data_IF_945621691303
#
_entry.id   IF_945621691303
#
_cell.length_a   1.000
_cell.length_b   1.000
_cell.length_c   1.000
_cell.angle_alpha   90.00
_cell.angle_beta   90.00
_cell.angle_gamma   90.00
#
_symmetry.space_group_name_H-M   'P 1'
#
loop_
_entity.id
_entity.type
_entity.pdbx_description
1 polymer ?
#
# COMPACT_ATOMS: atom_id res chain seq x y z
N UNK A 1 8.76 -13.84 25.07
CA UNK A 1 8.28 -12.15 24.29
C UNK A 1 6.81 -12.49 24.56
N UNK A 2 6.39 -11.20 25.34
CA UNK A 2 5.10 -10.67 25.24
C UNK A 2 4.42 -9.72 24.48
N UNK A 3 3.69 -9.69 23.81
CA UNK A 3 3.02 -8.43 22.70
C UNK A 3 1.90 -8.07 23.61
N UNK A 4 1.90 -6.43 23.34
CA UNK A 4 1.33 -5.72 24.00
C UNK A 4 0.38 -4.89 22.71
N UNK A 5 -1.04 -5.36 22.93
CA UNK A 5 -1.46 -4.81 21.07
C UNK A 5 -2.60 -3.65 21.22
N UNK A 6 -2.39 -2.25 20.43
CA UNK A 6 -3.34 -1.51 20.32
C UNK A 6 -4.02 -0.75 18.53
N UNK A 7 -5.29 -0.86 18.24
CA UNK A 7 -6.07 -0.74 17.62
C UNK A 7 -6.16 0.89 18.05
N UNK A 8 -5.67 1.37 16.94
CA UNK A 8 -5.86 3.03 17.13
C UNK A 8 -7.23 3.20 16.18
N UNK A 9 -7.56 2.42 15.33
CA UNK A 9 -9.06 2.67 14.54
C UNK A 9 -8.74 3.41 13.21
N UNK A 10 -7.19 3.55 12.99
CA UNK A 10 -6.85 4.18 11.46
C UNK A 10 -7.08 6.30 12.15
N UNK A 11 -6.85 6.29 13.15
CA UNK A 11 -6.46 7.62 13.90
C UNK A 11 -5.52 7.67 14.54
N UNK A 12 -4.25 8.98 13.82
CA UNK A 12 -3.02 9.00 14.33
C UNK A 12 -3.01 9.67 16.03
N UNK A 13 -4.02 9.90 16.47
CA UNK A 13 -4.16 10.56 17.50
C UNK A 13 -4.32 9.14 18.82
N UNK A 14 -4.67 8.28 18.30
CA UNK A 14 -4.96 7.11 19.04
C UNK A 14 -3.65 6.52 18.70
N UNK A 15 -3.36 6.69 17.76
CA UNK A 15 -1.47 5.83 17.46
C UNK A 15 -0.82 6.65 18.44
N UNK A 16 -0.60 7.99 18.90
CA UNK A 16 0.51 8.79 19.68
C UNK A 16 0.00 8.46 20.69
N UNK A 17 -1.48 8.50 21.49
CA UNK A 17 -1.98 7.67 22.78
C UNK A 17 -1.21 6.28 23.09
N UNK A 18 -1.37 5.44 22.26
CA UNK A 18 -0.56 4.02 22.41
C UNK A 18 0.49 3.56 22.78
N UNK A 19 1.29 4.78 21.63
CA UNK A 19 2.81 4.91 22.00
C UNK A 19 2.81 5.52 22.99
N UNK A 20 2.76 6.11 23.58
CA UNK A 20 3.06 6.92 25.24
C UNK A 20 2.73 5.98 26.14
N UNK A 21 1.26 4.99 25.94
CA UNK A 21 0.74 4.33 26.79
C UNK A 21 2.33 3.04 27.19
N UNK A 22 2.69 2.76 25.58
CA UNK A 22 3.87 1.74 25.99
C UNK A 22 4.70 2.30 26.21
N UNK A 23 4.87 3.61 25.94
CA UNK A 23 6.19 4.01 26.95
C UNK A 23 6.04 4.20 28.60
N UNK A 24 4.89 4.28 28.71
CA UNK A 24 4.32 4.81 30.73
C UNK A 24 4.52 2.99 31.43
N UNK A 25 4.36 1.71 30.40
CA UNK A 25 4.72 0.48 30.39
C UNK A 25 6.08 -0.05 30.64
N UNK A 26 6.96 0.66 29.93
CA UNK A 26 8.69 0.31 29.88
C UNK A 26 8.65 -1.22 28.79
N UNK A 27 7.80 -0.83 27.46
CA UNK A 27 8.20 -2.36 26.63
C UNK A 27 9.30 -1.89 26.15
N UNK A 28 10.19 -3.32 25.84
CA UNK A 28 11.66 -3.17 25.19
C UNK A 28 11.78 -2.47 23.64
N UNK A 29 10.20 -2.58 23.26
CA UNK A 29 10.56 -2.40 21.61
C UNK A 29 9.09 -2.10 21.55
N UNK A 30 8.84 -0.77 20.53
CA UNK A 30 7.62 -0.50 19.91
C UNK A 30 7.62 -0.77 18.72
N UNK A 31 6.67 -1.15 17.53
CA UNK A 31 6.28 -1.36 16.75
C UNK A 31 4.92 -0.31 15.89
N UNK A 32 4.96 0.62 15.13
CA UNK A 32 3.87 0.70 14.49
C UNK A 32 3.71 0.86 13.15
N UNK A 33 2.76 0.95 12.54
CA UNK A 33 2.22 1.46 10.78
C UNK A 33 1.66 2.49 10.84
N UNK A 34 2.16 3.49 10.53
CA UNK A 34 2.03 5.22 10.87
C UNK A 34 0.80 5.75 9.89
N UNK A 35 -0.42 5.68 10.04
CA UNK A 35 -1.65 6.34 9.28
C UNK A 35 -0.92 7.22 8.47
N UNK A 36 -0.74 8.53 8.74
CA UNK A 36 0.03 8.94 7.69
C UNK A 36 1.57 9.71 8.13
N UNK A 37 2.03 10.31 7.30
CA UNK A 37 3.66 10.67 6.95
C UNK A 37 3.83 11.53 8.63
N UNK A 38 2.77 12.04 8.94
CA UNK A 38 3.18 13.85 9.47
C UNK A 38 2.92 13.40 11.51
N UNK A 39 3.43 14.21 12.48
CA UNK A 39 2.92 14.29 13.22
C UNK A 39 3.95 13.63 14.02
N UNK A 40 4.48 12.55 13.93
CA UNK A 40 5.50 11.60 14.87
C UNK A 40 6.98 12.22 15.47
N UNK A 41 7.14 13.34 15.30
CA UNK A 41 8.36 13.79 15.90
C UNK A 41 8.53 13.85 17.29
N UNK A 42 7.58 14.65 17.76
CA UNK A 42 7.34 14.67 19.25
C UNK A 42 7.19 13.34 19.80
N UNK A 43 6.51 12.63 20.02
CA UNK A 43 6.51 11.25 20.43
C UNK A 43 7.67 9.95 20.20
N UNK A 44 8.30 10.59 18.84
CA UNK A 44 9.23 9.66 18.40
C UNK A 44 10.62 10.24 19.14
N UNK A 45 10.34 11.25 19.91
CA UNK A 45 11.60 12.10 20.33
C UNK A 45 11.64 11.68 21.90
N UNK A 46 10.14 11.13 22.37
CA UNK A 46 9.67 10.55 24.06
C UNK A 46 9.84 9.40 23.78
N UNK A 47 9.92 8.09 22.74
CA UNK A 47 10.59 7.14 22.61
C UNK A 47 12.07 7.15 22.82
N UNK A 48 12.99 8.01 22.26
CA UNK A 48 14.12 8.22 22.14
C UNK A 48 15.05 8.08 23.48
N UNK A 49 14.21 9.48 24.38
CA UNK A 49 14.17 9.33 25.62
C UNK A 49 14.19 8.32 26.58
N UNK A 50 13.09 7.81 26.46
CA UNK A 50 13.16 6.30 27.01
C UNK A 50 13.85 5.56 27.12
N UNK A 51 14.73 5.42 25.53
CA UNK A 51 15.51 4.32 24.89
C UNK A 51 14.91 3.12 24.42
N UNK A 52 13.86 3.36 24.06
CA UNK A 52 12.72 2.10 23.28
C UNK A 52 12.85 2.30 22.27
N UNK A 53 13.72 1.53 21.54
CA UNK A 53 13.42 1.61 19.66
C UNK A 53 12.41 1.36 19.11
N UNK A 54 11.98 1.96 18.22
CA UNK A 54 11.24 2.07 17.29
C UNK A 54 11.17 1.21 16.15
N UNK A 55 10.15 0.28 15.41
CA UNK A 55 10.20 -0.35 14.46
C UNK A 55 9.15 0.39 13.51
N UNK A 56 9.37 1.16 12.14
CA UNK A 56 8.08 1.48 11.39
C UNK A 56 7.73 0.36 11.01
N UNK A 57 6.47 -0.12 10.41
CA UNK A 57 5.73 -1.12 9.77
C UNK A 57 5.30 -0.59 8.40
N UNK A 58 5.40 -1.28 7.75
CA UNK A 58 5.01 -1.06 6.19
C UNK A 58 4.53 0.51 5.90
N UNK A 59 4.43 1.65 6.29
CA UNK A 59 4.62 3.25 5.89
C UNK A 59 5.78 3.80 6.71
N UNK A 60 6.26 4.88 5.80
CA UNK A 60 7.15 5.32 6.47
C UNK A 60 6.80 6.29 7.35
N UNK A 61 7.39 7.84 7.68
CA UNK A 61 6.96 8.56 7.70
C UNK A 61 7.83 9.87 7.41
N UNK A 62 7.52 11.25 7.50
CA UNK A 62 7.75 12.30 6.46
C UNK A 62 9.49 12.43 6.38
N UNK A 63 10.40 12.62 5.55
CA UNK A 63 11.79 12.46 5.01
C UNK A 63 12.20 13.43 5.82
N UNK A 64 11.70 14.71 6.03
CA UNK A 64 12.19 15.84 6.81
C UNK A 64 12.13 15.83 8.23
N UNK A 65 11.44 14.85 8.62
CA UNK A 65 12.00 13.92 9.99
C UNK A 65 12.94 13.39 10.67
N UNK A 66 13.68 13.55 11.71
CA UNK A 66 15.40 13.17 11.55
C UNK A 66 14.85 11.62 11.80
N UNK A 67 15.77 10.97 11.00
CA UNK A 67 15.66 9.54 10.56
C UNK A 67 16.18 8.94 11.98
N UNK A 68 17.05 9.23 13.07
CA UNK A 68 17.93 8.82 14.55
C UNK A 68 16.42 8.79 15.36
N UNK A 69 15.41 8.86 15.00
CA UNK A 69 14.21 9.18 15.69
C UNK A 69 13.67 7.36 16.16
N UNK A 70 13.89 6.58 14.87
CA UNK A 70 13.59 5.42 14.66
C UNK A 70 14.50 4.69 14.29
N UNK A 71 14.51 3.52 14.13
CA UNK A 71 15.32 2.56 14.29
C UNK A 71 15.48 1.78 12.83
N UNK A 72 14.87 1.06 12.62
CA UNK A 72 14.52 0.70 11.30
C UNK A 72 13.04 0.48 11.15
N UNK A 73 12.77 0.20 9.47
CA UNK A 73 11.56 0.27 8.85
C UNK A 73 11.37 -1.36 7.89
N UNK A 74 10.26 -1.79 8.30
CA UNK A 74 10.17 -3.18 7.67
C UNK A 74 8.41 -2.98 6.59
N UNK A 75 9.18 -2.86 5.32
CA UNK A 75 7.80 -2.27 4.67
C UNK A 75 8.20 -2.65 3.20
N UNK A 76 7.49 -2.97 2.43
CA UNK A 76 7.67 -3.13 0.68
C UNK A 76 7.73 -1.76 0.53
N UNK A 77 8.83 -1.51 -1.06
CA UNK A 77 9.17 -0.86 -2.08
C UNK A 77 8.05 -0.12 -2.56
N UNK A 78 7.23 0.66 -1.60
CA UNK A 78 6.27 1.57 -2.26
C UNK A 78 6.15 2.37 -3.76
N UNK A 79 6.98 3.13 -3.91
CA UNK A 79 7.44 3.54 -5.22
C UNK A 79 8.02 2.01 -6.62
N UNK A 80 8.65 1.45 -5.98
CA UNK A 80 8.83 0.64 -7.04
C UNK A 80 7.28 -0.70 -7.08
N UNK A 81 6.63 -0.41 -6.04
CA UNK A 81 4.98 -1.09 -6.33
C UNK A 81 4.41 -0.29 -7.63
N UNK A 82 4.32 1.08 -7.30
CA UNK A 82 4.08 2.01 -8.37
C UNK A 82 4.77 1.85 -9.70
N UNK A 83 5.64 1.93 -9.69
CA UNK A 83 6.51 1.66 -10.76
C UNK A 83 5.85 0.58 -12.24
N UNK A 84 6.19 -0.72 -11.05
CA UNK A 84 5.88 -1.66 -11.78
C UNK A 84 4.06 -2.01 -12.21
N UNK A 85 3.32 -1.17 -11.39
CA UNK A 85 1.37 -0.96 -11.89
C UNK A 85 1.85 -0.33 -13.27
N UNK A 86 2.94 0.68 -13.12
CA UNK A 86 2.64 1.47 -14.78
C UNK A 86 3.24 0.91 -15.69
N UNK A 87 4.64 0.18 -15.42
CA UNK A 87 4.95 -0.41 -16.36
C UNK A 87 4.02 -1.88 -17.19
N UNK A 88 3.20 -2.47 -16.46
CA UNK A 88 1.95 -3.49 -16.86
C UNK A 88 1.45 -2.43 -17.50
N UNK A 89 0.63 -1.33 -17.05
CA UNK A 89 -0.32 -0.62 -17.14
C UNK A 89 0.05 0.13 -18.86
N UNK A 90 1.24 0.15 -18.87
CA UNK A 90 1.94 0.82 -20.56
C UNK A 90 1.66 -0.25 -21.65
N UNK A 91 2.18 -1.12 -21.05
CA UNK A 91 2.05 -2.92 -21.69
C UNK A 91 0.48 -3.24 -22.09
N UNK A 92 -0.45 -3.34 -21.63
CA UNK A 92 -1.63 -3.28 -21.53
C UNK A 92 -2.40 -2.75 -22.23
N UNK A 93 -1.87 -1.05 -22.38
CA UNK A 93 -2.59 0.20 -23.29
C UNK A 93 -1.89 0.68 -24.44
N UNK A 94 -0.36 -0.27 -24.50
CA UNK A 94 0.40 -0.33 -25.97
C UNK A 94 0.84 1.44 -26.04
N UNK A 95 0.79 2.13 -24.55
CA UNK A 95 1.59 3.38 -25.02
C UNK A 95 0.81 4.45 -24.71
N UNK A 96 -0.65 4.23 -25.01
CA UNK A 96 -1.38 5.29 -24.93
C UNK A 96 -2.86 5.03 -24.18
N UNK A 97 -3.60 5.86 -24.13
CA UNK A 97 -4.91 6.03 -23.21
C UNK A 97 -4.99 6.87 -22.25
N UNK A 98 -6.64 6.73 -21.31
CA UNK A 98 -6.97 7.58 -20.56
C UNK A 98 -6.84 6.84 -18.78
N UNK A 99 -6.07 7.54 -18.15
CA UNK A 99 -6.40 6.13 -17.02
C UNK A 99 -6.58 7.28 -15.80
N UNK A 100 -7.27 6.68 -14.87
CA UNK A 100 -7.97 6.82 -13.80
C UNK A 100 -7.21 6.27 -12.56
N UNK A 101 -6.69 7.45 -11.17
CA UNK A 101 -5.84 6.70 -10.31
C UNK A 101 -6.89 6.82 -8.93
N UNK A 102 -7.40 5.13 -8.03
CA UNK A 102 -8.34 5.11 -6.97
C UNK A 102 -7.33 5.27 -5.71
N UNK A 103 -6.52 6.19 -5.46
CA UNK A 103 -5.40 6.64 -4.29
C UNK A 103 -6.10 6.29 -2.93
N UNK A 104 -5.08 5.88 -2.32
CA UNK A 104 -5.55 5.37 -1.05
C UNK A 104 -5.66 6.09 0.31
N UNK A 105 -5.39 6.40 1.27
CA UNK A 105 -5.49 7.35 2.64
C UNK A 105 -4.70 8.52 2.15
N UNK A 106 -5.47 9.74 2.07
CA UNK A 106 -4.51 10.72 1.56
C UNK A 106 -3.44 10.78 2.85
N UNK A 107 -2.21 11.35 2.40
CA UNK A 107 -0.81 11.65 3.70
C UNK A 107 -0.45 10.40 3.96
N UNK A 108 -0.86 8.87 4.00
CA UNK A 108 -0.13 7.81 3.93
C UNK A 108 1.07 7.74 2.99
N UNK A 109 2.50 7.25 3.70
CA UNK A 109 3.46 6.93 2.70
C UNK A 109 3.21 5.84 1.71
N UNK A 110 2.31 5.32 1.66
CA UNK A 110 1.96 3.84 0.68
C UNK A 110 1.30 4.84 -0.76
N UNK A 111 0.67 6.02 0.01
CA UNK A 111 -0.24 6.57 -1.14
C UNK A 111 0.30 7.32 -1.97
N UNK A 112 1.20 8.37 -1.13
CA UNK A 112 2.37 9.35 -2.08
C UNK A 112 3.36 8.59 -3.18
N UNK A 113 3.78 7.22 -2.36
CA UNK A 113 4.88 6.61 -3.23
C UNK A 113 4.52 6.17 -4.21
N UNK A 114 3.10 4.88 -3.94
CA UNK A 114 3.01 4.59 -4.84
C UNK A 114 2.33 5.39 -6.09
N UNK A 115 1.84 6.58 -6.07
CA UNK A 115 1.84 7.51 -6.86
C UNK A 115 2.88 7.97 -7.58
N UNK A 116 3.82 8.27 -6.52
CA UNK A 116 5.03 8.89 -7.37
C UNK A 116 5.95 8.03 -8.28
N UNK A 117 6.08 6.76 -7.94
CA UNK A 117 6.22 5.46 -8.83
C UNK A 117 5.54 5.52 -10.10
N UNK A 118 3.98 5.53 -10.08
CA UNK A 118 3.39 5.41 -11.03
C UNK A 118 3.48 6.82 -12.39
N UNK A 119 3.65 7.88 -11.49
CA UNK A 119 3.14 9.24 -12.43
C UNK A 119 4.51 9.28 -13.08
N UNK A 120 5.72 9.33 -12.20
CA UNK A 120 6.96 9.44 -12.90
C UNK A 120 7.46 8.77 -14.03
N UNK A 121 6.82 6.84 -13.91
CA UNK A 121 6.68 5.79 -14.84
C UNK A 121 6.25 6.86 -16.48
N UNK A 122 5.08 7.15 -15.97
CA UNK A 122 4.20 7.54 -17.21
C UNK A 122 4.33 8.51 -17.80
N UNK A 123 5.13 9.58 -16.93
CA UNK A 123 5.11 11.01 -17.64
C UNK A 123 6.71 10.96 -18.35
N UNK A 124 7.39 9.83 -17.65
CA UNK A 124 8.75 9.91 -18.22
C UNK A 124 8.93 8.82 -19.78
N UNK A 125 8.07 7.88 -19.98
CA UNK A 125 7.91 6.66 -20.59
C UNK A 125 6.89 6.63 -22.01
N UNK A 126 5.69 7.21 -21.26
CA UNK A 126 4.84 6.96 -21.79
C UNK A 126 3.70 7.98 -21.94
N UNK A 127 4.41 8.92 -22.46
CA UNK A 127 3.24 10.42 -23.29
C UNK A 127 1.95 10.35 -24.05
N UNK A 128 1.62 9.53 -24.50
CA UNK A 128 0.59 9.11 -25.04
C UNK A 128 -0.76 8.73 -23.92
N UNK A 129 -0.38 8.17 -22.54
CA UNK A 129 -1.27 7.71 -21.95
C UNK A 129 -1.24 9.22 -21.02
N UNK A 130 -2.26 8.96 -20.67
CA UNK A 130 -3.31 10.56 -19.71
C UNK A 130 -3.61 10.04 -18.48
N UNK A 131 -3.51 10.48 -17.26
CA UNK A 131 -3.76 10.20 -16.17
C UNK A 131 -4.85 11.20 -16.04
N UNK A 132 -5.93 11.35 -15.79
CA UNK A 132 -7.19 12.23 -16.19
C UNK A 132 -7.87 12.53 -14.75
N UNK A 133 -7.52 12.09 -13.65
CA UNK A 133 -7.77 12.15 -11.87
C UNK A 133 -7.75 11.20 -10.86
N UNK A 134 -7.02 11.44 -10.30
CA UNK A 134 -6.29 11.40 -8.75
C UNK A 134 -7.90 11.09 -7.31
N UNK A 135 -8.18 10.20 -7.04
CA UNK A 135 -9.37 10.33 -6.09
C UNK A 135 -9.34 9.19 -5.29
N UNK A 136 -9.37 9.98 -3.88
CA UNK A 136 -8.65 8.69 -2.59
C UNK A 136 -10.42 7.91 -2.90
N UNK A 137 -10.05 6.84 -2.64
CA UNK A 137 -10.91 5.81 -1.81
C UNK A 137 -10.57 5.42 -0.97
N UNK A 138 -9.25 5.74 0.11
CA UNK A 138 -9.26 5.33 1.16
C UNK A 138 -8.48 4.04 1.71
N UNK A 139 -8.36 3.03 0.58
CA UNK A 139 -7.83 1.93 0.89
C UNK A 139 -9.33 1.10 0.73
N UNK A 140 -10.16 1.80 1.04
CA UNK A 140 -11.25 0.27 0.74
C UNK A 140 -12.25 0.37 0.17
N UNK A 141 -12.86 -0.77 -0.11
CA UNK A 141 -13.64 -1.88 -1.03
C UNK A 141 -15.38 -0.74 -1.11
N UNK A 142 -15.60 -0.08 -0.58
CA UNK A 142 -16.54 0.38 -0.71
C UNK A 142 -16.10 1.96 -1.14
N UNK A 143 -15.66 2.68 -1.03
CA UNK A 143 -15.04 3.53 -1.04
C UNK A 143 -14.33 3.86 -2.58
N UNK A 144 -13.71 2.54 -2.89
CA UNK A 144 -13.03 2.33 -4.48
C UNK A 144 -14.24 2.59 -5.32
N UNK A 145 -15.66 1.55 -4.88
CA UNK A 145 -16.41 1.37 -5.61
C UNK A 145 -17.09 2.56 -6.11
N UNK A 146 -17.89 3.83 -4.80
CA UNK A 146 -18.55 4.79 -5.02
C UNK A 146 -17.97 5.71 -6.02
N UNK A 147 -15.88 6.35 -5.33
CA UNK A 147 -15.04 6.85 -6.27
C UNK A 147 -15.47 6.58 -8.08
N UNK A 148 -15.00 5.25 -8.12
CA UNK A 148 -15.03 4.65 -9.52
C UNK A 148 -16.53 4.76 -10.12
N UNK A 149 -17.36 4.64 -9.50
CA UNK A 149 -19.34 5.08 -10.33
C UNK A 149 -19.18 6.39 -10.50
N UNK A 150 -18.36 7.19 -9.91
CA UNK A 150 -18.14 8.67 -10.16
C UNK A 150 -17.48 9.04 -11.13
N UNK A 151 -16.58 8.67 -11.75
CA UNK A 151 -15.58 8.88 -12.45
C UNK A 151 -16.01 7.95 -13.70
N UNK A 152 -17.01 6.84 -13.58
CA UNK A 152 -17.26 6.53 -15.13
C UNK A 152 -18.38 7.50 -15.34
N UNK A 153 -19.24 8.21 -14.32
CA UNK A 153 -20.18 9.48 -14.71
C UNK A 153 -19.64 10.65 -15.14
N UNK A 154 -18.56 10.98 -14.89
CA UNK A 154 -17.71 11.97 -15.08
C UNK A 154 -16.67 11.53 -16.24
N UNK A 155 -16.11 10.91 -16.60
CA UNK A 155 -15.17 10.88 -17.62
C UNK A 155 -16.13 10.04 -18.79
N UNK A 156 -16.09 10.64 -20.28
CA UNK A 156 -16.85 9.57 -21.31
C UNK A 156 -16.20 8.42 -21.88
N UNK A 157 -14.86 8.33 -21.69
CA UNK A 157 -13.83 7.02 -21.77
C UNK A 157 -12.82 7.27 -20.69
N UNK A 158 -12.27 5.87 -20.19
CA UNK A 158 -11.68 5.41 -19.22
C UNK A 158 -11.02 4.37 -20.00
N UNK A 159 -9.83 4.22 -19.92
CA UNK A 159 -9.11 2.82 -20.42
C UNK A 159 -8.00 1.93 -19.58
N UNK A 160 -7.93 2.50 -18.39
CA UNK A 160 -7.34 2.42 -17.28
C UNK A 160 -7.66 2.82 -16.27
N UNK A 161 -7.53 1.82 -14.77
CA UNK A 161 -7.91 2.20 -13.60
C UNK A 161 -6.22 1.53 -12.79
N UNK A 162 -5.67 2.65 -12.08
CA UNK A 162 -4.41 1.76 -11.28
C UNK A 162 -5.49 2.72 -9.82
N UNK A 163 -5.55 1.70 -9.07
CA UNK A 163 -6.12 0.92 -7.75
C UNK A 163 -4.79 0.59 -6.86
N UNK A 164 -4.60 2.19 -5.61
CA UNK A 164 -3.44 1.74 -4.69
C UNK A 164 -3.75 0.40 -3.96
N UNK A 165 -5.14 -0.22 -3.54
CA UNK A 165 -4.75 -1.36 -2.91
C UNK A 165 -5.85 -2.17 -3.68
N UNK A 166 -6.08 -3.94 -3.56
CA UNK A 166 -6.85 -4.51 -4.33
C UNK A 166 -8.21 -4.11 -3.92
N UNK A 167 -8.79 -3.92 -2.15
CA UNK A 167 -9.86 -3.56 -2.28
C UNK A 167 -10.59 -2.94 -3.00
N UNK A 168 -9.58 -1.86 -3.26
CA UNK A 168 -10.41 -0.48 -3.89
C UNK A 168 -10.46 -0.88 -5.55
N UNK A 169 -9.73 -1.83 -6.41
CA UNK A 169 -9.84 -2.29 -7.11
C UNK A 169 -10.59 -3.19 -7.45
N UNK A 170 -11.20 -4.27 -6.50
CA UNK A 170 -12.65 -5.45 -6.37
C UNK A 170 -13.56 -4.22 -6.16
N UNK A 171 -13.85 -2.85 -5.73
CA UNK A 171 -14.78 -2.18 -5.45
C UNK A 171 -14.96 -1.89 -6.90
N UNK A 172 -13.53 -1.67 -7.55
CA UNK A 172 -13.87 -0.53 -9.21
C UNK A 172 -14.50 -1.86 -10.16
N UNK A 173 -14.32 -2.82 -10.19
CA UNK A 173 -14.57 -3.96 -10.98
C UNK A 173 -16.15 -4.34 -10.42
N UNK A 174 -16.87 -3.62 -9.31
CA UNK A 174 -18.48 -3.76 -8.88
C UNK A 174 -19.27 -2.81 -9.74
N UNK A 175 -18.46 -1.71 -9.51
CA UNK A 175 -18.49 -0.49 -10.25
C UNK A 175 -18.66 -0.11 -11.83
N UNK A 176 -17.87 -0.72 -12.59
CA UNK A 176 -17.32 -1.37 -13.89
C UNK A 176 -18.73 -2.10 -14.80
N UNK A 177 -18.77 -2.88 -13.72
CA UNK A 177 -19.95 -4.27 -14.17
C UNK A 177 -21.26 -3.51 -14.04
N UNK A 178 -21.84 -2.92 -12.71
CA UNK A 178 -22.68 -2.04 -12.81
C UNK A 178 -23.12 -1.05 -14.05
N UNK A 179 -21.91 -0.32 -14.39
CA UNK A 179 -22.17 0.29 -15.42
C UNK A 179 -22.55 -0.46 -17.22
N UNK A 180 -22.09 -1.60 -17.28
CA UNK A 180 -22.90 -2.40 -18.54
C UNK A 180 -22.04 -2.35 -18.75
N UNK A 181 -20.20 -2.61 -18.21
CA UNK A 181 -18.61 -2.25 -19.28
C UNK A 181 -18.21 -4.00 -18.45
N UNK A 182 -16.94 -4.23 -19.21
CA UNK A 182 -16.22 -5.15 -18.20
C UNK A 182 -14.91 -5.17 -17.97
N UNK A 183 -14.97 -5.04 -16.60
CA UNK A 183 -13.36 -4.94 -15.88
C UNK A 183 -12.64 -5.85 -16.59
N UNK A 184 -11.79 -5.76 -17.06
CA UNK A 184 -10.31 -6.51 -17.38
C UNK A 184 -10.05 -6.51 -18.67
N UNK A 185 -11.09 -6.13 -19.56
CA UNK A 185 -11.46 -6.21 -21.07
C UNK A 185 -11.33 -4.55 -21.48
N UNK A 186 -12.58 -4.26 -21.00
CA UNK A 186 -12.86 -2.70 -21.42
C UNK A 186 -12.20 -1.56 -20.69
N UNK A 187 -11.79 -1.97 -19.42
CA UNK A 187 -11.15 -1.08 -19.06
C UNK A 187 -10.02 -1.97 -18.03
N UNK A 188 -8.59 -1.67 -18.51
CA UNK A 188 -7.85 -2.31 -17.59
C UNK A 188 -7.75 -1.55 -16.33
N UNK A 189 -7.47 -3.08 -14.96
CA UNK A 189 -7.57 -2.93 -13.92
C UNK A 189 -5.99 -3.33 -13.14
N UNK A 190 -5.53 -2.11 -12.68
CA UNK A 190 -4.22 -2.94 -11.92
C UNK A 190 -4.22 -2.57 -10.01
N UNK A 191 -3.51 -3.12 -9.65
CA UNK A 191 -3.98 -3.12 -7.40
C UNK A 191 -2.64 -3.39 -7.41
N UNK A 192 -2.31 -3.22 -5.66
CA UNK A 192 -1.32 -3.92 -4.71
C UNK A 192 -1.85 -4.17 -3.71
N UNK A 193 -0.88 -5.32 -3.43
CA UNK A 193 -1.23 -5.89 -2.10
C UNK A 193 -1.15 -7.50 -2.20
N UNK A 194 -1.95 -7.81 -3.13
CA UNK A 194 -1.89 -9.30 -3.82
C UNK A 194 -2.92 -10.60 -2.80
N UNK A 195 -4.00 -9.69 -2.04
CA UNK A 195 -4.80 -10.44 -1.47
C UNK A 195 -5.50 -11.86 -2.12
N UNK A 196 -6.21 -12.41 -1.59
CA UNK A 196 -6.97 -13.77 -2.10
C UNK A 196 -7.75 -13.45 -3.35
N UNK A 197 -8.92 -12.47 -2.69
CA UNK A 197 -9.82 -11.41 -3.96
C UNK A 197 -9.23 -11.19 -5.03
N UNK A 198 -8.02 -10.90 -5.03
CA UNK A 198 -7.21 -10.32 -6.18
C UNK A 198 -6.60 -11.39 -7.56
N UNK A 199 -6.21 -12.30 -6.41
CA UNK A 199 -5.87 -13.47 -7.15
C UNK A 199 -6.94 -14.04 -7.74
N UNK A 200 -8.21 -14.59 -7.41
CA UNK A 200 -9.27 -14.59 -8.11
C UNK A 200 -10.02 -13.99 -8.95
N UNK A 201 -10.03 -12.59 -8.89
CA UNK A 201 -9.97 -11.58 -10.11
C UNK A 201 -9.52 -11.70 -10.95
N UNK A 202 -7.79 -12.27 -10.96
CA UNK A 202 -6.71 -12.32 -11.94
C UNK A 202 -7.35 -13.44 -13.17
N UNK A 203 -7.32 -14.26 -12.23
CA UNK A 203 -7.63 -15.52 -12.66
C UNK A 203 -9.06 -15.58 -13.33
N UNK A 204 -9.85 -14.99 -13.05
CA UNK A 204 -11.09 -14.64 -13.77
C UNK A 204 -11.03 -13.29 -14.86
N UNK A 205 -10.04 -12.79 -15.13
CA UNK A 205 -10.03 -11.94 -16.52
C UNK A 205 -10.24 -10.50 -15.96
N UNK A 206 -10.84 -10.63 -14.90
CA UNK A 206 -11.72 -9.31 -14.41
C UNK A 206 -10.43 -7.90 -13.56
N UNK A 207 -9.44 -8.78 -13.27
CA UNK A 207 -8.12 -7.72 -12.71
C UNK A 207 -7.27 -8.25 -13.42
N UNK A 208 -6.12 -7.20 -14.16
CA UNK A 208 -5.21 -7.68 -15.06
C UNK A 208 -3.72 -7.92 -14.53
N UNK A 209 -3.34 -6.88 -13.09
CA UNK A 209 -2.64 -7.21 -12.05
C UNK A 209 -3.00 -6.95 -11.10
N UNK A 210 -2.07 -7.92 -10.37
CA UNK A 210 -2.05 -7.15 -8.44
C UNK A 210 -0.40 -7.28 -8.29
N UNK A 211 0.29 -6.32 -7.69
CA UNK A 211 1.61 -5.88 -7.39
C UNK A 211 1.71 -6.51 -5.50
N UNK A 212 2.51 -7.18 -5.83
CA UNK A 212 2.26 -7.80 -3.82
C UNK A 212 2.88 -6.65 -2.91
N UNK A 213 2.26 -6.44 -1.81
CA UNK A 213 2.62 -5.88 -0.95
C UNK A 213 2.30 -6.66 0.77
N UNK A 214 2.92 -7.44 0.57
CA UNK A 214 3.12 -8.43 1.76
C UNK A 214 2.51 -7.99 3.35
N UNK A 215 1.45 -8.75 3.77
CA UNK A 215 0.57 -8.19 5.24
C UNK A 215 2.23 -9.23 6.26
N UNK A 216 2.62 -9.80 5.48
CA UNK A 216 3.03 -11.22 6.78
C UNK A 216 4.70 -10.59 7.04
N UNK A 217 4.43 -9.55 8.04
CA UNK A 217 5.59 -8.96 8.29
C UNK A 217 5.97 -9.58 9.91
N UNK A 218 5.04 -10.48 10.41
CA UNK A 218 4.94 -10.65 11.61
C UNK A 218 6.53 -11.05 12.25
N UNK A 219 7.08 -12.20 11.72
CA UNK A 219 8.27 -13.06 11.74
C UNK A 219 9.19 -11.86 11.77
N UNK A 220 9.38 -11.20 10.37
CA UNK A 220 10.32 -9.79 10.61
C UNK A 220 10.56 -8.65 11.65
N UNK A 221 8.98 -8.50 12.15
CA UNK A 221 9.57 -7.65 13.11
C UNK A 221 10.00 -8.37 14.55
N UNK A 222 9.36 -9.80 14.47
CA UNK A 222 9.93 -10.19 16.26
C UNK A 222 10.86 -10.99 15.93
N UNK A 223 12.24 -10.77 14.85
CA UNK A 223 13.40 -11.32 14.73
C UNK A 223 14.01 -9.97 14.99
N UNK A 224 13.42 -9.00 14.42
CA UNK A 224 14.25 -7.45 14.58
C UNK A 224 14.27 -7.22 16.07
N UNK A 225 12.92 -7.38 16.80
CA UNK A 225 12.85 -6.80 17.89
C UNK A 225 13.51 -7.79 18.97
N UNK A 226 14.00 -8.65 18.27
CA UNK A 226 14.93 -9.53 19.34
C UNK A 226 16.33 -9.13 19.26
N UNK A 227 16.97 -9.26 17.98
CA UNK A 227 17.90 -8.60 17.68
C UNK A 227 18.27 -7.31 18.46
N UNK A 228 17.47 -6.24 18.62
CA UNK A 228 17.54 -4.93 18.57
C UNK A 228 17.65 -5.26 20.33
N UNK A 229 16.87 -6.20 21.16
CA UNK A 229 17.05 -6.57 22.31
C UNK A 229 18.28 -6.94 23.15
N UNK A 230 19.11 -7.61 22.26
CA UNK A 230 20.42 -7.84 22.16
C UNK A 230 21.45 -7.22 21.92
N UNK A 231 21.16 -5.91 21.78
CA UNK A 231 22.13 -4.83 21.44
C UNK A 231 22.58 -5.21 19.70
N UNK A 232 22.33 -5.88 18.82
CA UNK A 232 22.83 -6.03 17.28
C UNK A 232 21.93 -5.22 16.83
N UNK A 233 22.71 -4.96 15.57
CA UNK A 233 22.92 -3.56 14.75
C UNK A 233 21.62 -4.34 13.62
N UNK A 234 20.78 -3.70 13.35
CA UNK A 234 20.29 -3.88 11.98
C UNK A 234 20.12 -2.87 10.76
N UNK A 235 19.39 -3.35 9.77
CA UNK A 235 19.54 -2.28 8.61
C UNK A 235 18.59 -1.24 8.88
N UNK A 236 18.55 -0.02 8.49
CA UNK A 236 17.64 1.00 8.17
C UNK A 236 16.09 0.55 7.67
N UNK A 237 16.53 0.20 6.55
CA UNK A 237 14.93 -0.29 5.79
C UNK A 237 15.60 -2.04 5.85
N UNK A 238 13.99 -2.64 6.03
CA UNK A 238 14.05 -4.34 5.44
C UNK A 238 13.16 -4.28 4.73
N UNK A 239 13.32 -4.37 3.54
CA UNK A 239 12.59 -4.36 2.72
C UNK A 239 11.84 -5.79 2.22
N UNK A 240 10.06 -5.86 1.80
CA UNK A 240 9.65 -6.76 1.89
C UNK A 240 10.67 -7.66 0.13
N UNK A 241 10.51 -8.82 0.22
CA UNK A 241 10.39 -9.31 -1.57
C UNK A 241 9.04 -9.59 -1.81
N UNK A 242 8.51 -8.46 -2.58
CA UNK A 242 7.38 -8.71 -3.18
C UNK A 242 7.43 -9.18 -4.79
N UNK A 243 6.59 -9.50 -5.06
CA UNK A 243 6.33 -10.03 -6.73
C UNK A 243 5.04 -9.35 -7.44
N UNK A 244 5.03 -9.07 -8.82
CA UNK A 244 3.97 -8.75 -9.56
C UNK A 244 3.04 -9.93 -10.21
N UNK A 245 1.76 -10.43 -10.12
CA UNK A 245 0.76 -11.40 -10.07
C UNK A 245 -0.13 -10.82 -11.19
N UNK A 246 -0.09 -11.29 -13.16
CA UNK A 246 -0.51 -11.45 -14.11
C UNK A 246 -1.39 -12.91 -14.35
N UNK A 247 -1.94 -12.57 -15.03
CA UNK A 247 -2.98 -13.78 -15.27
C UNK A 247 -1.85 -15.18 -15.68
N UNK A 248 -0.61 -14.92 -16.38
CA UNK A 248 0.23 -16.18 -16.47
C UNK A 248 0.98 -17.24 -15.38
N UNK A 249 0.93 -15.75 -14.25
CA UNK A 249 1.87 -16.37 -12.90
C UNK A 249 0.58 -16.59 -11.68
N UNK A 250 -0.53 -16.43 -11.75
CA UNK A 250 -1.75 -16.79 -10.98
C UNK A 250 -2.49 -18.48 -11.14
N UNK A 251 -1.82 -19.13 -10.33
CA UNK A 251 -2.61 -20.32 -10.45
C UNK A 251 -3.41 -20.58 -9.18
N UNK A 252 -4.46 -21.75 -9.25
CA UNK A 252 -5.04 -22.37 -8.44
C UNK A 252 -4.07 -22.71 -6.39
N UNK A 253 -3.23 -22.79 -7.26
CA UNK A 253 -2.60 -23.16 -5.87
C UNK A 253 -1.85 -21.99 -4.78
N UNK A 254 -1.53 -20.97 -5.65
CA UNK A 254 -1.27 -19.98 -5.04
C UNK A 254 -2.39 -19.30 -4.20
N UNK A 255 -3.37 -19.36 -4.98
CA UNK A 255 -4.94 -18.85 -4.21
C UNK A 255 -5.14 -19.61 -2.97
N UNK A 256 -5.41 -20.86 -3.53
CA UNK A 256 -5.43 -21.93 -1.96
C UNK A 256 -4.53 -21.86 -0.97
N UNK A 257 -3.08 -21.06 -1.21
CA UNK A 257 -2.19 -20.87 -0.42
C UNK A 257 -1.70 -19.86 0.43
N UNK A 258 -2.98 -18.91 -0.16
CA UNK A 258 -2.81 -17.26 0.14
C UNK A 258 -4.12 -17.20 1.38
N UNK A 259 -3.51 -16.69 2.51
CA UNK A 259 -3.84 -16.33 3.74
C UNK A 259 -4.45 -15.00 4.09
N UNK A 260 -4.50 -14.23 3.16
CA UNK A 260 -5.10 -13.00 3.38
C UNK A 260 -5.48 -12.28 1.85
#
# INVERSE_FOLDING_TARGET
>A
MELHFADAQQKPENQIKAIRDFIDRGVDVIAFAPVIETGWEEVLQECQKAGIPVILVDRGIDAGIDSSLYTTMIASDHVWAGEQAAVVMAELLSGSGVVVELQGTIGASATIQREQGFDDYMAANCPGIQIVAHQSGDFTRDQGRAVMAELLATYEHIDGVFAHNDDMALGAIEAIQEAGLKPGEDIKIISVDGVKGAFEAVLAGTLNCTVECTPLLAAQIFDTAAALKAGEAVDKWIVSNDDIYTADKVTQEIIDGRTY
#
